data_IF_634431290319
#
_entry.id   IF_634431290319
#
_cell.length_a   1.000
_cell.length_b   1.000
_cell.length_c   1.000
_cell.angle_alpha   90.00
_cell.angle_beta   90.00
_cell.angle_gamma   90.00
#
_symmetry.space_group_name_H-M   'P 1'
#
loop_
_entity.id
_entity.type
_entity.pdbx_description
1 polymer ?
#
# COMPACT_ATOMS: atom_id res chain seq x y z
N UNK A 1 22.85 -13.02 0.04
CA UNK A 1 24.42 -12.00 0.49
C UNK A 1 24.45 -11.35 -0.36
N UNK A 2 24.75 -10.96 -1.88
CA UNK A 2 24.46 -10.42 -2.90
C UNK A 2 23.39 -9.58 -3.00
N UNK A 3 22.23 -9.90 -3.04
CA UNK A 3 21.38 -9.50 -3.30
C UNK A 3 20.86 -8.59 -2.28
N UNK A 4 21.15 -8.53 -1.06
CA UNK A 4 21.05 -7.32 0.19
C UNK A 4 21.75 -6.51 0.26
N UNK A 5 23.27 -6.49 -0.37
CA UNK A 5 24.18 -5.77 -0.87
C UNK A 5 23.94 -4.56 -1.85
N UNK A 6 23.25 -5.14 -3.09
CA UNK A 6 22.59 -4.38 -4.10
C UNK A 6 21.58 -3.70 -3.75
N UNK A 7 20.54 -4.49 -2.65
CA UNK A 7 19.00 -3.68 -2.59
C UNK A 7 19.68 -2.45 -2.04
N UNK A 8 18.64 -1.40 -2.64
CA UNK A 8 18.26 0.45 -2.72
C UNK A 8 17.29 0.40 -1.70
N UNK A 9 18.21 0.38 -0.64
CA UNK A 9 17.22 0.35 0.95
C UNK A 9 17.88 1.66 2.12
N UNK A 10 16.99 1.89 3.28
CA UNK A 10 17.73 2.92 3.97
C UNK A 10 18.78 1.78 4.81
N UNK A 11 19.80 2.11 5.36
CA UNK A 11 21.16 1.71 5.99
C UNK A 11 20.53 0.70 7.65
N UNK A 12 19.43 1.24 8.05
CA UNK A 12 19.37 0.39 9.30
C UNK A 12 18.09 -0.75 8.86
N UNK A 13 17.68 -0.94 7.16
CA UNK A 13 16.81 -2.07 7.09
C UNK A 13 18.19 -3.22 6.13
N UNK A 14 19.09 -2.51 5.52
CA UNK A 14 19.95 -3.46 4.82
C UNK A 14 20.92 -4.06 6.27
N UNK A 15 20.84 -3.43 7.50
CA UNK A 15 21.86 -4.07 8.67
C UNK A 15 21.05 -4.86 8.92
N UNK A 16 19.41 -4.66 8.96
CA UNK A 16 18.69 -5.82 10.03
C UNK A 16 18.39 -6.87 8.72
N UNK A 17 18.35 -7.28 7.20
CA UNK A 17 18.79 -8.01 6.64
C UNK A 17 19.79 -8.96 6.72
N UNK A 18 21.10 -7.83 7.13
CA UNK A 18 22.28 -8.73 7.10
C UNK A 18 22.35 -9.44 8.19
N UNK A 19 21.89 -9.35 9.37
CA UNK A 19 21.76 -9.87 10.51
C UNK A 19 20.91 -10.90 11.00
N UNK A 20 19.48 -10.97 10.16
CA UNK A 20 18.48 -11.71 9.83
C UNK A 20 18.98 -13.02 9.04
N UNK A 21 19.83 -12.44 8.03
CA UNK A 21 20.53 -13.73 6.61
C UNK A 21 21.92 -14.17 7.67
N UNK A 22 22.74 -13.94 8.65
CA UNK A 22 23.66 -14.56 9.27
C UNK A 22 22.74 -15.58 10.20
N UNK A 23 21.51 -14.87 10.66
CA UNK A 23 20.60 -15.73 11.82
C UNK A 23 20.24 -16.93 11.01
N UNK A 24 19.79 -16.85 9.98
CA UNK A 24 19.66 -18.02 9.03
C UNK A 24 20.45 -18.92 8.28
N UNK A 25 21.43 -18.37 8.66
CA UNK A 25 22.66 -19.58 8.24
C UNK A 25 23.19 -20.30 9.41
N UNK A 26 22.76 -19.99 10.59
CA UNK A 26 23.23 -20.46 11.47
C UNK A 26 22.15 -21.73 11.95
N UNK A 27 20.83 -21.40 11.84
CA UNK A 27 19.62 -22.48 12.48
C UNK A 27 19.61 -23.71 11.26
N UNK A 28 20.24 -24.13 10.30
CA UNK A 28 20.34 -25.17 9.86
C UNK A 28 18.94 -25.04 8.70
N UNK A 29 19.31 -25.90 7.70
CA UNK A 29 18.14 -25.80 6.51
C UNK A 29 16.69 -26.87 6.78
N UNK A 30 16.39 -27.18 8.09
CA UNK A 30 15.49 -28.28 8.22
C UNK A 30 14.44 -27.88 9.44
N UNK A 31 14.37 -26.54 10.07
CA UNK A 31 13.90 -26.01 11.05
C UNK A 31 12.62 -24.96 10.70
N UNK A 32 11.41 -25.11 11.57
CA UNK A 32 10.36 -24.87 11.44
C UNK A 32 10.94 -22.81 11.34
N UNK A 33 11.66 -22.64 12.15
CA UNK A 33 12.24 -21.06 12.47
C UNK A 33 13.09 -20.85 11.00
N UNK A 34 13.63 -21.77 10.28
CA UNK A 34 14.28 -21.05 9.12
C UNK A 34 13.60 -20.85 8.00
N UNK A 35 12.54 -21.72 8.04
CA UNK A 35 11.28 -21.64 7.06
C UNK A 35 10.90 -19.66 7.34
N UNK A 36 10.23 -19.67 8.58
CA UNK A 36 9.57 -18.29 8.83
C UNK A 36 11.04 -17.16 8.58
N UNK A 37 12.18 -17.47 9.08
CA UNK A 37 13.20 -16.69 8.53
C UNK A 37 13.59 -16.33 7.39
N UNK A 38 13.32 -17.36 6.22
CA UNK A 38 13.22 -17.17 4.87
C UNK A 38 11.99 -16.01 4.43
N UNK A 39 10.99 -16.53 4.74
CA UNK A 39 9.41 -15.36 4.51
C UNK A 39 10.01 -14.30 5.08
N UNK A 40 10.12 -13.60 5.82
CA UNK A 40 10.90 -12.72 6.35
C UNK A 40 11.63 -11.56 5.36
N UNK A 41 13.21 -12.61 5.30
CA UNK A 41 13.84 -11.91 4.41
C UNK A 41 13.57 -11.92 3.17
N UNK A 42 13.22 -13.19 2.64
CA UNK A 42 12.59 -12.63 0.89
C UNK A 42 11.21 -11.65 0.88
N UNK A 43 10.48 -10.81 1.88
CA UNK A 43 9.66 -10.25 2.08
C UNK A 43 10.17 -8.54 2.02
N UNK A 44 11.16 -8.71 2.92
CA UNK A 44 12.25 -7.97 3.12
C UNK A 44 12.72 -7.40 1.12
N UNK A 45 13.54 -8.26 1.20
CA UNK A 45 14.60 -7.98 -0.36
C UNK A 45 13.03 -7.67 -1.61
N UNK A 46 12.14 -7.94 -1.25
CA UNK A 46 10.49 -7.84 -2.57
C UNK A 46 9.86 -6.26 -2.25
N UNK A 47 10.73 -5.92 -0.94
CA UNK A 47 9.81 -4.34 -0.93
C UNK A 47 10.46 -3.58 -1.25
N UNK A 48 9.81 -2.47 -2.28
CA UNK A 48 10.07 -1.12 -2.78
C UNK A 48 11.18 -0.01 -2.08
N UNK A 49 11.89 -0.55 -0.96
CA UNK A 49 12.36 1.13 -0.06
C UNK A 49 12.44 2.07 -0.89
N UNK A 50 13.15 2.59 -1.77
CA UNK A 50 13.59 3.80 -2.63
C UNK A 50 12.78 3.81 -3.65
N UNK A 51 12.04 2.95 -4.61
CA UNK A 51 11.55 3.09 -5.29
C UNK A 51 10.05 3.84 -5.46
N UNK A 52 10.20 4.75 -5.77
CA UNK A 52 8.50 5.78 -5.77
C UNK A 52 8.62 6.63 -6.77
N UNK A 53 7.06 6.32 -7.42
CA UNK A 53 6.35 7.05 -8.53
C UNK A 53 6.76 8.43 -8.13
N UNK A 54 6.97 9.59 -9.49
CA UNK A 54 6.80 11.10 -9.27
C UNK A 54 5.28 11.53 -9.87
N UNK A 55 4.83 12.26 -8.60
CA UNK A 55 3.25 12.47 -8.11
C UNK A 55 3.12 14.05 -9.50
N UNK A 56 2.21 13.43 -10.10
CA UNK A 56 2.12 15.07 -11.06
C UNK A 56 1.30 15.81 -10.53
N UNK A 57 1.63 16.87 -10.65
CA UNK A 57 0.88 18.22 -9.79
C UNK A 57 0.51 19.60 -10.27
N UNK A 58 -0.34 18.80 -11.39
CA UNK A 58 -1.09 19.54 -12.82
C UNK A 58 -2.23 19.60 -12.27
N UNK A 59 -3.07 20.34 -11.77
CA UNK A 59 -4.51 20.46 -11.19
C UNK A 59 -5.58 20.54 -12.76
N UNK A 60 -5.26 20.72 -13.58
CA UNK A 60 -5.95 21.11 -14.84
C UNK A 60 -6.27 19.69 -15.64
N UNK A 61 -4.81 19.13 -15.78
CA UNK A 61 -4.79 17.62 -16.37
C UNK A 61 -5.52 16.41 -15.52
N UNK A 62 -5.50 16.53 -14.19
CA UNK A 62 -6.46 16.02 -12.87
C UNK A 62 -7.66 15.87 -13.35
N UNK A 63 -8.24 17.52 -13.62
CA UNK A 63 -9.66 17.88 -14.02
C UNK A 63 -10.02 17.11 -15.50
N UNK A 64 -9.52 17.13 -16.04
CA UNK A 64 -9.65 16.92 -17.24
C UNK A 64 -9.40 15.28 -17.70
N UNK A 65 -8.68 14.60 -16.76
CA UNK A 65 -9.14 13.00 -16.36
C UNK A 65 -10.46 12.60 -15.79
N UNK A 66 -11.01 13.72 -14.65
CA UNK A 66 -11.39 13.36 -14.07
C UNK A 66 -13.01 13.22 -15.02
N UNK A 67 -12.81 14.41 -16.03
CA UNK A 67 -13.93 14.69 -16.69
C UNK A 67 -13.97 13.90 -18.29
N UNK A 68 -13.54 13.14 -18.32
CA UNK A 68 -13.36 12.04 -18.90
C UNK A 68 -13.62 10.51 -18.87
N UNK A 69 -13.24 10.69 -17.02
CA UNK A 69 -13.80 9.26 -16.80
C UNK A 69 -14.89 9.36 -16.17
N UNK A 70 -15.77 10.19 -15.51
CA UNK A 70 -16.88 10.03 -15.60
C UNK A 70 -17.60 11.18 -15.37
N UNK A 71 -18.93 10.81 -15.83
CA UNK A 71 -20.04 11.75 -16.69
C UNK A 71 -20.84 12.27 -15.23
N UNK A 72 -20.91 13.64 -15.02
CA UNK A 72 -21.55 13.86 -13.83
C UNK A 72 -21.22 14.17 -12.63
N UNK A 73 -21.21 13.80 -11.40
CA UNK A 73 -20.76 14.27 -9.98
C UNK A 73 -19.88 14.99 -9.95
N UNK A 74 -20.26 16.07 -10.39
CA UNK A 74 -19.71 17.73 -9.64
C UNK A 74 -19.06 18.16 -8.77
N UNK A 75 -20.23 17.78 -7.76
CA UNK A 75 -18.82 18.02 -6.35
C UNK A 75 -18.04 17.29 -5.93
N UNK A 76 -18.58 15.87 -6.57
CA UNK A 76 -17.22 14.72 -6.08
C UNK A 76 -15.88 15.47 -6.77
N UNK A 77 -16.15 15.49 -8.18
CA UNK A 77 -14.81 15.62 -8.87
C UNK A 77 -14.51 17.37 -8.26
N UNK A 78 -15.51 18.49 -7.71
CA UNK A 78 -14.71 19.24 -7.06
C UNK A 78 -13.82 19.21 -5.86
N UNK A 79 -14.30 18.20 -4.54
CA UNK A 79 -13.76 17.99 -3.88
C UNK A 79 -12.44 17.51 -4.10
N UNK A 80 -12.35 16.13 -5.32
CA UNK A 80 -11.38 15.64 -5.30
C UNK A 80 -10.50 16.80 -6.02
N UNK A 81 -10.83 17.44 -6.68
CA UNK A 81 -9.29 18.84 -6.99
C UNK A 81 -9.10 19.28 -5.81
N UNK A 82 -9.92 19.79 -5.07
CA UNK A 82 -9.57 20.41 -3.44
C UNK A 82 -8.20 19.74 -2.86
N UNK A 83 -8.89 18.97 -2.86
CA UNK A 83 -7.84 17.75 -2.33
C UNK A 83 -6.27 17.49 -2.78
N UNK A 84 -6.21 17.30 -4.34
CA UNK A 84 -4.71 17.56 -4.97
C UNK A 84 -4.15 18.85 -4.79
N UNK A 85 -5.22 19.89 -5.17
CA UNK A 85 -4.76 21.20 -4.40
C UNK A 85 -3.84 21.29 -3.35
N UNK A 86 -4.48 20.96 -2.06
CA UNK A 86 -4.02 20.89 -1.00
C UNK A 86 -3.01 20.14 -0.39
N UNK A 87 -2.94 19.18 -1.36
CA UNK A 87 -1.85 18.48 -1.52
C UNK A 87 -0.68 18.87 -1.92
N UNK A 88 -0.63 19.57 -3.17
CA UNK A 88 0.27 20.19 -3.73
C UNK A 88 0.75 21.56 -3.09
N UNK A 89 -0.08 22.08 -2.34
CA UNK A 89 0.28 23.22 -1.52
C UNK A 89 0.87 22.82 -0.25
N UNK A 90 1.01 21.88 0.86
CA UNK A 90 1.20 21.16 1.46
C UNK A 90 2.59 20.70 1.27
N UNK A 91 3.93 21.08 1.55
CA UNK A 91 4.96 20.67 1.48
C UNK A 91 5.70 19.64 2.22
N UNK A 92 5.29 19.60 3.40
CA UNK A 92 5.44 18.57 4.65
C UNK A 92 4.20 17.49 4.37
N UNK A 93 4.43 16.08 4.37
CA UNK A 93 4.42 15.09 5.36
C UNK A 93 2.50 14.30 5.73
N UNK A 94 2.06 15.06 5.53
CA UNK A 94 0.68 13.93 5.97
C UNK A 94 -0.37 13.89 4.77
N UNK A 95 -0.50 12.64 4.14
CA UNK A 95 -0.90 12.36 2.96
C UNK A 95 -2.35 12.63 3.58
N UNK A 96 -3.21 13.05 3.26
CA UNK A 96 -4.99 13.57 3.75
C UNK A 96 -5.55 12.23 3.33
N UNK A 97 -6.34 11.66 4.04
CA UNK A 97 -6.82 10.37 4.09
C UNK A 97 -8.56 10.72 3.08
N UNK A 98 -8.67 10.18 1.89
CA UNK A 98 -9.91 10.70 1.08
C UNK A 98 -10.68 9.41 1.52
N UNK A 99 -12.07 9.84 2.14
CA UNK A 99 -13.40 8.96 2.54
C UNK A 99 -14.07 9.08 1.49
N UNK A 100 -14.14 8.26 0.34
CA UNK A 100 -15.65 7.97 -0.59
C UNK A 100 -16.87 6.88 0.18
N UNK A 101 -17.83 7.82 0.87
CA UNK A 101 -19.47 7.49 1.14
C UNK A 101 -20.09 7.18 0.46
N UNK A 102 -21.17 6.48 -0.10
CA UNK A 102 -22.03 6.40 -0.65
C UNK A 102 -22.49 4.78 -0.88
N UNK A 103 -23.80 4.33 -1.35
CA UNK A 103 -24.61 3.26 -2.03
C UNK A 103 -23.18 2.29 -3.24
N UNK A 104 -24.09 1.20 -3.21
CA UNK A 104 -23.07 0.05 -3.91
C UNK A 104 -23.32 0.49 -5.42
N UNK A 105 -22.08 0.23 -6.24
CA UNK A 105 -22.56 0.91 -7.75
C UNK A 105 -22.47 2.69 -8.12
N UNK A 106 -22.25 3.34 -7.09
CA UNK A 106 -21.73 4.56 -7.84
C UNK A 106 -20.22 5.11 -7.95
N UNK A 107 -19.70 4.28 -8.28
CA UNK A 107 -18.54 5.00 -9.01
C UNK A 107 -17.41 4.85 -7.93
N UNK A 108 -17.43 4.53 -6.66
CA UNK A 108 -16.29 4.99 -5.87
C UNK A 108 -14.87 3.94 -5.84
N UNK A 109 -15.03 3.32 -6.62
CA UNK A 109 -13.44 2.03 -6.93
C UNK A 109 -13.31 2.74 -8.39
N UNK A 110 -14.14 3.66 -9.24
CA UNK A 110 -13.20 3.92 -10.36
C UNK A 110 -12.79 5.41 -9.72
N UNK A 111 -13.53 6.35 -9.35
CA UNK A 111 -12.97 7.85 -9.16
C UNK A 111 -11.46 7.17 -8.11
N UNK A 112 -11.54 6.59 -6.95
CA UNK A 112 -10.06 6.10 -6.96
C UNK A 112 -9.10 5.50 -7.74
N UNK A 113 -9.27 5.32 -8.53
CA UNK A 113 -8.64 5.04 -9.98
C UNK A 113 -8.24 6.02 -10.70
N UNK A 114 -9.20 6.48 -10.84
CA UNK A 114 -9.05 8.34 -11.96
C UNK A 114 -8.00 8.87 -10.53
N UNK A 115 -8.56 9.16 -9.77
CA UNK A 115 -7.55 9.72 -8.67
C UNK A 115 -5.75 9.43 -8.77
N UNK A 116 -5.70 7.72 -8.52
CA UNK A 116 -4.33 7.55 -8.73
C UNK A 116 -3.95 8.06 -10.14
N UNK A 117 -4.73 7.60 -11.01
CA UNK A 117 -3.89 7.98 -12.73
C UNK A 117 -3.85 9.63 -12.49
N UNK A 118 -4.39 10.71 -12.32
CA UNK A 118 -4.46 12.02 -11.91
C UNK A 118 -3.18 12.42 -11.79
N UNK A 119 -2.48 11.49 -10.55
CA UNK A 119 -1.35 11.92 -9.54
C UNK A 119 -0.36 11.03 -10.06
N UNK A 120 -0.50 10.21 -11.40
CA UNK A 120 0.69 9.23 -11.88
C UNK A 120 0.89 8.46 -10.81
N UNK A 121 -0.08 7.77 -9.83
CA UNK A 121 0.46 6.71 -8.66
C UNK A 121 0.45 5.62 -9.42
N UNK A 122 0.77 4.83 -8.84
CA UNK A 122 0.76 3.26 -9.35
C UNK A 122 -0.85 3.24 -7.81
N UNK A 123 -1.67 2.29 -8.45
CA UNK A 123 -3.15 1.74 -7.86
C UNK A 123 -2.94 0.39 -7.04
N UNK A 124 -3.34 0.29 -5.64
CA UNK A 124 -3.28 -1.12 -5.54
C UNK A 124 -4.68 -1.19 -4.91
N UNK A 125 -5.62 -1.60 -5.04
CA UNK A 125 -6.93 -1.95 -4.09
C UNK A 125 -6.27 -3.10 -3.35
N UNK A 126 -7.26 -3.00 -2.05
CA UNK A 126 -7.43 -3.74 -0.98
C UNK A 126 -8.35 -4.16 -0.25
N UNK A 127 -9.21 -5.00 -0.53
CA UNK A 127 -10.15 -5.75 0.16
C UNK A 127 -10.37 -5.80 1.42
N UNK A 128 -11.16 -5.07 2.08
CA UNK A 128 -11.23 -4.99 3.99
C UNK A 128 -12.93 -6.09 4.24
N UNK A 129 -13.59 -6.47 3.03
CA UNK A 129 -14.55 -6.89 2.88
C UNK A 129 -14.17 -8.53 3.02
N UNK A 130 -14.94 -9.23 4.48
CA UNK A 130 -14.45 -10.45 4.99
C UNK A 130 -13.21 -10.68 6.06
N UNK A 131 -12.56 -9.56 5.63
CA UNK A 131 -11.45 -9.69 6.93
C UNK A 131 -11.83 -10.26 8.28
N UNK A 132 -11.10 -11.21 9.17
CA UNK A 132 -11.89 -11.44 10.46
C UNK A 132 -10.78 -11.28 11.32
N UNK A 133 -9.33 -10.57 11.20
CA UNK A 133 -8.09 -11.17 11.93
C UNK A 133 -7.20 -9.58 11.55
N UNK A 134 -7.22 -8.60 12.12
CA UNK A 134 -6.43 -7.46 12.10
C UNK A 134 -4.84 -8.03 11.61
N UNK A 135 -4.34 -9.44 12.13
CA UNK A 135 -3.08 -9.93 11.52
C UNK A 135 -3.14 -9.56 9.68
N UNK A 136 -4.10 -10.39 9.24
CA UNK A 136 -4.59 -10.14 7.82
C UNK A 136 -4.21 -9.02 7.32
N UNK A 137 -4.14 -8.09 8.07
CA UNK A 137 -4.23 -6.39 7.51
C UNK A 137 -2.46 -5.99 7.91
N UNK A 138 -2.30 -6.43 8.99
CA UNK A 138 -0.59 -5.54 8.86
C UNK A 138 0.56 -6.91 8.91
N UNK A 139 -0.23 -8.15 9.19
CA UNK A 139 0.99 -9.10 8.98
C UNK A 139 1.17 -9.83 10.26
N UNK A 140 1.31 -10.78 9.80
CA UNK A 140 1.60 -11.92 11.62
C UNK A 140 2.74 -12.04 11.98
N UNK A 141 2.76 -11.90 13.89
CA UNK A 141 3.83 -11.97 14.12
C UNK A 141 5.41 -12.75 13.76
N UNK A 142 6.52 -12.64 13.33
CA UNK A 142 7.39 -13.28 13.33
C UNK A 142 7.44 -14.62 13.52
N UNK A 143 7.33 -14.58 15.52
CA UNK A 143 7.10 -16.04 15.90
C UNK A 143 6.32 -17.59 15.78
N UNK A 144 5.41 -17.02 15.00
CA UNK A 144 4.29 -17.72 14.51
C UNK A 144 5.09 -18.35 13.08
N UNK A 145 4.87 -20.25 13.03
CA UNK A 145 4.80 -20.83 11.99
C UNK A 145 4.06 -20.80 10.93
N UNK A 146 4.05 -20.13 9.96
CA UNK A 146 3.42 -20.04 8.87
C UNK A 146 3.14 -18.26 8.87
N UNK A 147 3.99 -17.49 9.71
CA UNK A 147 3.55 -16.23 9.58
C UNK A 147 3.77 -15.32 8.17
N UNK A 148 2.98 -14.47 7.47
CA UNK A 148 2.69 -13.91 6.79
C UNK A 148 2.58 -12.53 6.59
N UNK A 149 3.33 -11.66 5.63
CA UNK A 149 3.27 -10.27 5.73
C UNK A 149 1.83 -9.88 5.12
N UNK A 150 1.39 -8.73 5.69
CA UNK A 150 -0.07 -8.28 5.79
C UNK A 150 -0.23 -7.83 4.52
N UNK A 151 -1.64 -7.83 4.08
CA UNK A 151 -1.88 -6.68 3.07
C UNK A 151 -1.40 -6.07 2.48
N UNK A 152 -1.32 -4.72 3.31
CA UNK A 152 -0.24 -3.59 3.12
C UNK A 152 0.99 -3.88 2.75
N UNK A 153 1.61 -5.21 3.11
CA UNK A 153 3.08 -5.14 2.84
C UNK A 153 2.80 -5.46 1.20
N UNK A 154 1.89 -6.80 1.04
CA UNK A 154 1.49 -7.34 -0.40
C UNK A 154 1.02 -6.23 -1.46
N UNK A 155 0.35 -5.49 -0.92
CA UNK A 155 0.31 -4.55 -1.83
C UNK A 155 1.31 -3.23 -2.27
N UNK A 156 2.46 -2.83 -1.46
CA UNK A 156 3.51 -2.51 -1.46
C UNK A 156 4.34 -3.44 -2.67
N UNK A 157 4.49 -4.48 -2.36
CA UNK A 157 5.57 -5.46 -3.25
C UNK A 157 4.88 -5.13 -4.60
N UNK A 158 3.08 -5.05 -4.97
CA UNK A 158 2.44 -5.65 -6.19
C UNK A 158 2.81 -4.03 -7.01
N UNK A 159 2.56 -3.61 -5.99
CA UNK A 159 2.60 -1.80 -6.98
C UNK A 159 4.28 -1.50 -7.13
N UNK A 160 4.87 -2.50 -6.70
CA UNK A 160 7.01 -2.25 -7.31
C UNK A 160 7.21 -1.08 -6.80
N UNK A 161 6.18 0.69 -5.81
CA UNK A 161 6.88 1.20 -5.55
C UNK A 161 6.28 1.80 -4.48
N UNK A 162 7.18 2.60 -3.04
CA UNK A 162 6.57 2.87 -1.90
C UNK A 162 5.85 3.86 -1.35
N UNK A 163 5.44 4.43 -2.22
CA UNK A 163 4.39 5.85 -2.76
C UNK A 163 3.02 5.09 -3.32
N UNK A 164 2.74 4.12 -3.43
CA UNK A 164 1.55 4.06 -4.53
C UNK A 164 0.04 4.87 -3.90
N UNK A 165 -1.10 4.96 -4.59
CA UNK A 165 -1.96 5.18 -3.80
C UNK A 165 -3.21 3.45 -3.29
N UNK A 166 -3.32 3.78 -2.34
CA UNK A 166 -3.93 2.25 -1.87
C UNK A 166 -5.79 2.08 -1.77
N UNK A 167 -6.28 2.15 -1.82
CA UNK A 167 -7.33 2.21 -1.91
C UNK A 167 -8.16 0.50 -0.79
N UNK A 168 -8.59 1.44 0.20
CA UNK A 168 -8.99 0.40 0.85
C UNK A 168 -10.40 -0.20 1.13
N UNK A 169 -10.74 -0.70 0.43
CA UNK A 169 -12.23 -1.05 -0.03
C UNK A 169 -13.41 -2.07 0.85
N UNK A 170 -14.22 -1.52 1.06
CA UNK A 170 -15.21 -2.51 1.84
C UNK A 170 -15.03 -2.44 3.22
N UNK A 171 -14.85 -1.18 3.94
CA UNK A 171 -14.28 -1.18 5.38
C UNK A 171 -15.56 -1.28 5.90
N UNK A 172 -16.67 -1.09 5.89
CA UNK A 172 -17.85 -1.15 6.27
C UNK A 172 -18.54 -2.50 6.61
N UNK A 173 -17.97 -3.47 5.75
CA UNK A 173 -18.48 -4.90 5.95
C UNK A 173 -17.97 -5.70 7.02
N UNK A 174 -17.01 -5.75 8.00
CA UNK A 174 -16.52 -6.02 9.00
C UNK A 174 -16.89 -5.51 10.19
N UNK A 175 -17.69 -5.01 10.63
CA UNK A 175 -18.35 -4.88 11.89
C UNK A 175 -19.86 -6.30 11.94
N UNK A 176 -19.48 -6.73 12.05
CA UNK A 176 -20.21 -8.00 13.58
C UNK A 176 -21.32 -6.60 14.02
N UNK A 177 -22.34 -5.98 13.54
CA UNK A 177 -22.96 -5.50 14.59
C UNK A 177 -23.10 -6.09 15.89
N UNK A 178 -22.39 -5.40 17.08
CA UNK A 178 -22.16 -5.63 18.41
C UNK A 178 -23.93 -5.16 18.91
N UNK A 179 -24.98 -5.92 18.63
CA UNK A 179 -26.22 -5.93 18.84
C UNK A 179 -25.93 -6.15 20.85
#
# INVERSE_FOLDING_TARGET
MQEAEKLQAPKEIKERLIKEIRRFKSLGYNNSESSVSRGYIETLLKLPWEKASRDNRNLDKASQILEADHYGLEKVKERVLEFLAVRTLTKKGSSPILCLVGPPGTGKTSIARSVARSLNKKYVRISLGGVRDEAEIRGHRRTYVGAMPGRIANGLIQAGVKNPLMLLDEIDKDRKSVV
#
